data_IF_702837529663
#
_entry.id   IF_702837529663
#
_cell.length_a   1.000
_cell.length_b   1.000
_cell.length_c   1.000
_cell.angle_alpha   90.00
_cell.angle_beta   90.00
_cell.angle_gamma   90.00
#
_symmetry.space_group_name_H-M   'P 1'
#
loop_
_entity.id
_entity.type
_entity.pdbx_description
1 polymer ?
#
# COMPACT_ATOMS: atom_id res chain seq x y z
N UNK A 1 -28.08 -44.99 10.25
CA UNK A 1 -26.42 -44.84 10.67
C UNK A 1 -25.92 -43.36 10.52
N UNK A 2 -26.02 -42.84 11.38
CA UNK A 2 -25.26 -41.44 11.82
C UNK A 2 -23.81 -41.86 10.89
N UNK A 3 -23.96 -40.75 10.13
CA UNK A 3 -22.30 -40.42 9.77
C UNK A 3 -22.00 -39.23 10.22
N UNK A 4 -20.89 -39.44 11.38
CA UNK A 4 -20.09 -38.59 12.19
C UNK A 4 -19.15 -38.06 11.49
N UNK A 5 -19.60 -36.93 11.25
CA UNK A 5 -18.76 -35.62 10.57
C UNK A 5 -17.55 -35.21 11.50
N UNK A 6 -16.63 -35.83 10.99
CA UNK A 6 -14.96 -35.47 11.57
C UNK A 6 -14.48 -34.87 10.82
N UNK A 7 -14.13 -33.86 11.12
CA UNK A 7 -13.37 -32.51 10.72
C UNK A 7 -13.53 -31.32 10.20
N UNK A 8 -13.92 -31.05 11.99
CA UNK A 8 -13.46 -29.60 12.62
C UNK A 8 -12.29 -29.59 13.11
N UNK A 9 -11.50 -29.81 13.11
CA UNK A 9 -10.26 -29.64 13.78
C UNK A 9 -9.80 -28.08 13.73
N UNK A 10 -9.74 -27.76 15.21
CA UNK A 10 -9.52 -26.28 16.26
C UNK A 10 -8.53 -25.71 15.02
N UNK A 11 -8.74 -24.51 13.82
CA UNK A 11 -7.77 -23.47 13.56
C UNK A 11 -7.98 -22.55 14.38
N UNK A 12 -8.55 -22.61 15.65
CA UNK A 12 -8.04 -21.74 16.52
C UNK A 12 -6.77 -21.66 17.56
N UNK A 13 -6.34 -22.74 17.90
CA UNK A 13 -4.73 -22.48 18.52
C UNK A 13 -3.95 -22.35 18.10
N UNK A 14 -3.38 -23.39 16.61
CA UNK A 14 -2.44 -22.57 16.07
C UNK A 14 -2.67 -20.94 15.33
N UNK A 15 -3.52 -20.39 15.20
CA UNK A 15 -3.59 -18.88 14.86
C UNK A 15 -3.36 -17.82 16.18
N UNK A 16 -3.57 -18.40 17.75
CA UNK A 16 -3.82 -18.13 18.64
C UNK A 16 -2.02 -18.35 19.26
N UNK A 17 -1.39 -19.03 19.10
CA UNK A 17 -0.28 -19.07 19.60
C UNK A 17 0.64 -18.18 18.30
N UNK A 18 0.38 -18.24 17.34
CA UNK A 18 1.06 -17.60 16.15
C UNK A 18 0.76 -15.65 16.62
N UNK A 19 -0.44 -15.73 16.76
CA UNK A 19 -0.53 -13.86 17.00
C UNK A 19 -0.47 -13.65 18.52
N UNK A 20 -0.11 -14.73 19.61
CA UNK A 20 0.73 -14.68 21.26
C UNK A 20 2.53 -14.34 20.97
N UNK A 21 2.84 -15.13 19.98
CA UNK A 21 4.28 -15.24 19.33
C UNK A 21 4.93 -13.62 18.79
N UNK A 22 3.60 -13.82 17.93
CA UNK A 22 4.04 -12.28 17.44
C UNK A 22 3.77 -10.93 18.37
N UNK A 23 3.09 -11.19 19.35
CA UNK A 23 3.21 -9.89 20.31
C UNK A 23 4.32 -9.79 21.52
N UNK A 24 4.65 -11.18 21.34
CA UNK A 24 6.34 -11.20 22.28
C UNK A 24 6.88 -10.52 21.81
N UNK A 25 7.12 -11.11 20.20
CA UNK A 25 8.50 -10.46 19.44
C UNK A 25 7.69 -8.97 19.01
N UNK A 26 7.37 -8.27 18.74
CA UNK A 26 6.49 -7.26 18.93
C UNK A 26 6.90 -6.38 20.17
N UNK A 27 6.54 -7.06 21.29
CA UNK A 27 7.39 -6.19 22.23
C UNK A 27 8.71 -5.52 22.37
N UNK A 28 9.80 -6.51 21.95
CA UNK A 28 11.04 -6.43 22.08
C UNK A 28 11.31 -6.01 20.94
N UNK A 29 10.74 -6.05 19.59
CA UNK A 29 11.07 -5.17 18.58
C UNK A 29 10.49 -3.35 18.24
N UNK A 30 9.64 -3.41 19.11
CA UNK A 30 8.94 -1.61 19.59
C UNK A 30 9.90 -1.06 20.37
N UNK A 31 11.17 -1.30 21.07
CA UNK A 31 12.13 -0.52 22.12
C UNK A 31 13.30 -0.35 21.26
N UNK A 32 13.03 -1.18 19.63
CA UNK A 32 13.97 -0.45 18.47
C UNK A 32 13.54 0.24 17.90
N UNK A 33 14.86 1.57 17.35
CA UNK A 33 14.18 2.35 16.09
C UNK A 33 13.58 1.40 15.19
N UNK A 34 12.02 1.92 14.49
CA UNK A 34 11.26 1.25 13.54
C UNK A 34 12.08 1.53 12.29
N UNK A 35 12.67 2.22 11.56
CA UNK A 35 13.18 1.88 10.44
C UNK A 35 14.21 1.07 10.77
N UNK A 36 15.43 1.10 11.71
CA UNK A 36 16.14 -0.11 11.35
C UNK A 36 15.63 -1.62 11.95
N UNK A 37 14.39 -1.80 12.84
CA UNK A 37 13.43 -2.83 12.83
C UNK A 37 12.73 -3.20 11.40
N UNK A 38 12.49 -2.26 10.55
CA UNK A 38 11.99 -2.74 9.37
C UNK A 38 12.89 -3.43 8.53
N UNK A 39 14.14 -2.91 8.53
CA UNK A 39 15.36 -3.59 7.60
C UNK A 39 15.87 -4.45 7.87
N UNK A 40 15.70 -4.63 9.39
CA UNK A 40 16.41 -6.11 10.26
C UNK A 40 15.42 -7.04 9.86
N UNK A 41 13.97 -6.78 10.32
CA UNK A 41 12.58 -7.76 9.80
C UNK A 41 13.11 -8.28 8.30
N UNK A 42 12.78 -7.27 7.30
CA UNK A 42 12.52 -7.48 6.10
C UNK A 42 13.94 -8.40 5.71
N UNK A 43 15.24 -8.04 5.85
CA UNK A 43 16.44 -8.80 5.90
C UNK A 43 16.21 -10.12 6.23
N UNK A 44 15.50 -10.21 7.19
CA UNK A 44 15.73 -11.70 7.97
C UNK A 44 15.39 -12.54 7.19
N UNK A 45 13.74 -12.03 6.95
CA UNK A 45 13.09 -12.50 5.70
C UNK A 45 13.03 -12.67 4.20
N UNK A 46 14.12 -11.96 4.05
CA UNK A 46 14.68 -12.04 2.77
C UNK A 46 15.54 -13.18 2.59
N UNK A 47 16.09 -13.25 3.27
CA UNK A 47 17.17 -14.34 3.86
C UNK A 47 16.63 -16.29 4.19
N UNK A 48 15.94 -15.91 4.66
CA UNK A 48 14.69 -17.05 4.85
C UNK A 48 14.30 -17.69 3.30
N UNK A 49 13.39 -16.55 2.77
CA UNK A 49 12.95 -16.88 1.44
C UNK A 49 13.76 -17.45 0.55
N UNK A 50 15.03 -16.99 0.85
CA UNK A 50 16.05 -17.66 -0.38
C UNK A 50 16.29 -18.55 0.06
N UNK A 51 15.75 -19.25 0.60
CA UNK A 51 15.81 -21.22 1.18
C UNK A 51 14.34 -21.90 0.24
N UNK A 52 14.71 -21.94 -0.81
CA UNK A 52 13.18 -22.94 -1.47
C UNK A 52 12.48 -23.24 -0.67
N UNK A 53 12.73 -24.51 0.39
CA UNK A 53 11.93 -25.16 1.09
C UNK A 53 11.13 -24.14 2.26
N UNK A 54 11.91 -23.23 2.79
CA UNK A 54 11.28 -22.63 3.84
C UNK A 54 10.31 -21.49 3.31
N UNK A 55 11.09 -20.78 1.95
CA UNK A 55 10.11 -20.17 1.45
C UNK A 55 8.35 -21.01 0.97
N UNK A 56 8.89 -21.89 0.73
CA UNK A 56 7.53 -23.01 0.33
C UNK A 56 6.42 -22.99 1.16
N UNK A 57 7.21 -23.16 2.57
CA UNK A 57 6.64 -23.65 3.90
C UNK A 57 6.13 -22.29 4.18
N UNK A 58 6.51 -20.88 4.43
CA UNK A 58 6.25 -19.76 5.05
C UNK A 58 4.60 -19.57 3.69
N UNK A 59 5.09 -19.50 2.40
CA UNK A 59 4.14 -19.21 1.40
C UNK A 59 2.74 -20.01 1.96
N UNK A 60 2.85 -21.65 2.31
CA UNK A 60 1.80 -22.39 2.50
C UNK A 60 1.00 -22.32 3.85
N UNK A 61 1.86 -21.38 4.57
CA UNK A 61 1.50 -20.85 6.21
C UNK A 61 0.52 -19.81 5.67
N UNK A 62 0.58 -19.22 4.95
CA UNK A 62 0.12 -17.76 5.13
C UNK A 62 -0.25 -17.20 4.04
N UNK A 63 -0.30 -17.78 2.53
CA UNK A 63 -1.46 -17.73 1.57
C UNK A 63 -2.64 -18.18 2.04
N UNK A 64 -3.90 -18.28 1.24
CA UNK A 64 -4.99 -18.63 0.91
C UNK A 64 -5.62 -18.61 -0.77
N UNK A 65 -5.74 -19.95 -0.91
CA UNK A 65 -6.50 -20.23 -2.41
C UNK A 65 -7.44 -20.59 -2.28
N UNK A 66 -8.29 -19.58 -2.51
CA UNK A 66 -9.94 -19.99 -2.66
C UNK A 66 -10.21 -18.90 -3.49
N UNK A 67 -11.35 -19.66 -4.61
CA UNK A 67 -11.22 -18.62 -6.30
C UNK A 67 -12.62 -17.68 -5.82
N UNK A 68 -13.10 -17.49 -4.15
CA UNK A 68 -14.02 -16.76 -3.77
C UNK A 68 -13.21 -15.50 -3.03
N UNK A 69 -12.10 -15.44 -3.05
CA UNK A 69 -11.15 -14.60 -3.07
C UNK A 69 -11.00 -13.30 -3.95
N UNK A 70 -11.09 -14.02 -5.26
CA UNK A 70 -10.28 -13.42 -6.74
C UNK A 70 -10.87 -12.20 -7.09
N UNK A 71 -10.37 -11.31 -7.39
CA UNK A 71 -11.05 -10.34 -8.45
C UNK A 71 -10.52 -9.90 -9.37
N UNK A 72 -11.17 -9.34 -10.37
CA UNK A 72 -11.02 -8.45 -11.54
C UNK A 72 -11.38 -7.37 -11.13
N UNK A 73 -9.99 -6.55 -11.35
CA UNK A 73 -10.05 -4.99 -11.03
C UNK A 73 -8.94 -4.54 -11.87
N UNK A 74 -9.31 -3.05 -12.50
CA UNK A 74 -8.53 -2.64 -13.72
C UNK A 74 -8.47 -3.65 -15.07
N UNK A 75 -9.05 -4.70 -15.31
CA UNK A 75 -8.71 -4.98 -16.34
C UNK A 75 -6.98 -6.48 -15.55
N UNK A 76 -7.27 -6.28 -14.39
CA UNK A 76 -5.83 -7.43 -13.93
C UNK A 76 -6.51 -8.21 -12.59
N UNK A 77 -5.99 -9.75 -13.03
CA UNK A 77 -6.60 -11.02 -12.51
C UNK A 77 -5.87 -10.86 -10.87
N UNK A 78 -6.39 -10.27 -9.93
CA UNK A 78 -6.08 -10.76 -8.15
C UNK A 78 -6.11 -11.30 -7.58
N UNK A 79 -5.63 -12.84 -7.12
CA UNK A 79 -5.47 -14.00 -6.14
C UNK A 79 -6.75 -13.65 -5.15
N UNK A 80 -5.90 -12.41 -4.34
CA UNK A 80 -7.21 -12.20 -3.49
C UNK A 80 -7.08 -10.31 -3.06
N UNK A 81 -8.08 -9.91 -2.66
CA UNK A 81 -8.20 -8.20 -2.46
C UNK A 81 -7.02 -7.68 -1.72
N UNK A 82 -5.95 -8.15 -0.70
CA UNK A 82 -5.39 -7.68 0.05
C UNK A 82 -4.45 -7.86 -0.70
N UNK A 83 -3.88 -5.94 -0.75
CA UNK A 83 -2.67 -5.99 -0.82
C UNK A 83 -1.98 -5.30 0.09
N UNK A 84 -0.60 -4.72 0.35
CA UNK A 84 0.75 -4.12 0.61
C UNK A 84 0.99 -2.65 -0.14
N UNK A 85 0.48 -1.47 0.57
CA UNK A 85 0.83 -0.08 0.38
C UNK A 85 1.69 0.36 0.02
N UNK A 86 2.22 0.94 -0.70
CA UNK A 86 3.57 1.98 -1.19
C UNK A 86 4.14 2.68 0.78
N UNK A 87 5.83 2.55 -0.09
CA UNK A 87 5.98 2.91 1.16
C UNK A 87 6.93 1.93 1.97
N UNK A 88 6.58 1.03 2.16
CA UNK A 88 6.84 -0.40 2.83
C UNK A 88 8.40 -1.08 2.27
N UNK A 89 7.88 -1.07 0.56
CA UNK A 89 9.25 -1.47 0.11
C UNK A 89 9.88 -0.56 -1.56
N UNK A 90 10.27 0.18 -0.81
CA UNK A 90 10.39 1.64 -1.70
C UNK A 90 11.46 1.25 -2.62
N UNK A 91 11.86 -0.08 -2.49
CA UNK A 91 12.98 -0.53 -3.83
C UNK A 91 12.96 -1.22 -4.20
N UNK A 92 11.56 -2.18 -4.24
CA UNK A 92 11.47 -3.39 -5.28
C UNK A 92 12.70 -4.13 -4.56
N UNK A 93 12.77 -4.67 -2.80
CA UNK A 93 14.02 -5.24 -2.18
C UNK A 93 13.64 -6.93 -1.74
N UNK A 94 12.20 -6.28 -1.40
CA UNK A 94 11.21 -7.64 -0.69
C UNK A 94 10.04 -8.43 -1.31
N UNK A 95 10.21 -8.15 -2.45
CA UNK A 95 9.38 -8.79 -3.46
C UNK A 95 8.90 -10.29 -3.01
N UNK A 96 10.00 -11.07 -3.44
CA UNK A 96 10.04 -12.77 -2.54
C UNK A 96 9.38 -12.90 -1.80
N UNK A 97 9.94 -12.33 -0.55
CA UNK A 97 9.25 -12.59 0.97
C UNK A 97 7.86 -11.94 0.77
N UNK A 98 7.56 -10.89 0.03
CA UNK A 98 6.12 -10.50 0.32
C UNK A 98 5.20 -11.08 -0.46
N UNK A 99 5.49 -11.87 -1.45
CA UNK A 99 4.83 -12.87 -2.37
C UNK A 99 4.28 -13.86 -1.63
N UNK A 100 5.43 -14.39 -0.26
CA UNK A 100 5.27 -15.53 0.07
C UNK A 100 4.43 -15.12 1.38
N UNK A 101 4.22 -14.03 1.76
CA UNK A 101 3.33 -13.48 3.06
C UNK A 101 2.02 -13.37 2.82
N UNK A 102 1.55 -13.77 1.48
CA UNK A 102 -0.14 -14.38 1.24
C UNK A 102 -0.60 -13.07 0.21
N UNK A 103 -0.05 -11.80 0.22
CA UNK A 103 -0.39 -10.52 -0.56
C UNK A 103 -0.88 -10.91 -1.98
N UNK A 104 -2.27 -10.35 -2.56
CA UNK A 104 -2.12 -10.60 -3.55
C UNK A 104 -1.86 -9.11 -4.56
N UNK A 105 -1.38 -8.09 -3.94
CA UNK A 105 -0.95 -7.22 -4.72
C UNK A 105 -0.15 -6.16 -3.79
N UNK A 106 1.46 -5.58 -4.57
CA UNK A 106 1.68 -5.24 -3.37
C UNK A 106 2.51 -3.87 -4.38
N UNK A 107 1.99 -2.61 -3.78
CA UNK A 107 2.93 -1.05 -4.16
C UNK A 107 4.64 -1.20 -4.03
N UNK A 108 5.28 -1.05 -5.07
CA UNK A 108 6.53 -0.18 -4.47
C UNK A 108 6.48 1.40 -4.62
N UNK A 109 7.76 1.76 -4.11
CA UNK A 109 8.05 3.03 -4.26
C UNK A 109 7.51 3.93 -3.00
N UNK A 110 7.43 4.68 -3.02
CA UNK A 110 7.25 5.97 -4.08
C UNK A 110 8.76 5.78 -4.78
N UNK A 111 8.59 5.65 -5.84
CA UNK A 111 10.05 5.84 -7.10
C UNK A 111 10.11 7.30 -7.63
N UNK A 112 11.10 7.72 -7.98
CA UNK A 112 11.32 8.67 -8.27
C UNK A 112 12.69 9.20 -9.05
N UNK A 113 13.02 9.67 -10.23
CA UNK A 113 14.01 9.26 -11.06
C UNK A 113 15.07 9.22 -10.88
N UNK A 114 15.81 10.25 -9.81
CA UNK A 114 17.28 9.88 -9.33
C UNK A 114 16.98 9.65 -7.52
N UNK A 115 17.98 8.86 -7.53
CA UNK A 115 17.85 7.93 -6.16
C UNK A 115 17.64 9.85 -5.28
N UNK A 116 17.08 9.26 -4.37
CA UNK A 116 16.92 10.39 -2.98
C UNK A 116 17.18 9.96 -1.57
N UNK A 117 18.22 10.34 -0.63
CA UNK A 117 18.23 10.11 0.78
C UNK A 117 16.65 10.34 1.61
N UNK A 118 16.13 11.04 1.36
CA UNK A 118 14.81 11.68 2.08
C UNK A 118 14.98 12.84 3.16
N UNK A 119 13.82 12.54 4.12
CA UNK A 119 14.19 13.61 4.87
C UNK A 119 15.34 13.28 6.16
N UNK A 120 15.81 13.62 6.93
CA UNK A 120 16.87 13.44 8.26
C UNK A 120 16.04 12.49 9.10
N UNK A 121 16.81 11.73 9.84
CA UNK A 121 16.43 10.98 10.59
C UNK A 121 15.96 11.51 11.92
N UNK A 122 15.67 11.20 13.39
CA UNK A 122 13.89 10.28 13.06
C UNK A 122 12.68 10.78 12.45
N UNK A 123 13.00 9.77 11.65
CA UNK A 123 11.78 9.96 10.21
C UNK A 123 10.41 9.05 10.42
N UNK A 124 10.52 8.28 11.36
CA UNK A 124 9.33 7.34 11.53
C UNK A 124 8.91 7.15 13.11
N UNK A 125 8.15 7.21 13.62
CA UNK A 125 7.35 7.28 15.14
C UNK A 125 6.47 6.46 15.01
N UNK A 126 6.81 5.49 16.34
CA UNK A 126 5.46 4.45 16.25
C UNK A 126 4.93 4.83 17.70
N UNK A 127 3.58 4.91 17.96
CA UNK A 127 1.79 5.10 18.71
C UNK A 127 1.28 4.37 19.33
N UNK A 128 1.83 3.28 20.09
CA UNK A 128 1.35 1.87 20.39
C UNK A 128 0.13 2.17 20.61
N UNK A 129 -0.06 3.39 21.55
CA UNK A 129 -1.44 3.45 22.68
C UNK A 129 -2.73 3.47 21.73
N UNK A 130 -2.45 4.11 20.53
CA UNK A 130 -3.17 4.47 19.39
C UNK A 130 -3.38 3.53 18.13
N UNK A 131 -2.18 2.73 18.42
CA UNK A 131 -2.22 2.07 16.96
C UNK A 131 -1.79 2.59 16.05
N UNK A 132 -1.20 3.80 16.18
CA UNK A 132 -0.72 4.83 14.74
C UNK A 132 0.83 4.34 14.56
N UNK A 133 1.21 5.10 13.41
CA UNK A 133 2.91 5.68 13.13
C UNK A 133 2.36 7.32 12.75
N UNK A 134 3.73 7.89 13.17
CA UNK A 134 3.51 9.48 12.18
C UNK A 134 4.77 9.31 11.73
N UNK A 135 5.02 9.54 9.98
CA UNK A 135 6.13 9.30 9.54
C UNK A 135 6.30 10.65 8.37
N UNK A 136 8.07 10.96 8.00
CA UNK A 136 8.12 12.28 7.52
C UNK A 136 9.11 11.40 6.78
N UNK A 137 9.45 10.65 5.78
CA UNK A 137 9.98 9.83 4.96
C UNK A 137 10.36 10.60 3.86
N UNK A 138 9.89 11.61 2.68
CA UNK A 138 10.30 12.06 2.39
C UNK A 138 10.74 11.66 0.39
N UNK A 139 9.97 10.52 0.66
CA UNK A 139 10.74 9.61 -0.76
C UNK A 139 11.78 9.35 -0.92
N UNK A 140 12.48 8.42 0.31
CA UNK A 140 13.79 7.58 0.28
C UNK A 140 13.46 6.80 -0.78
N UNK A 141 14.33 6.70 -1.46
CA UNK A 141 14.43 5.62 -2.90
C UNK A 141 15.59 5.65 -3.79
N UNK A 142 16.09 4.48 -4.36
CA UNK A 142 17.52 4.60 -4.63
C UNK A 142 17.53 4.33 -6.57
N UNK A 143 16.25 5.27 -6.82
CA UNK A 143 16.18 5.79 -7.84
C UNK A 143 15.46 4.69 -8.94
N UNK A 144 14.65 5.16 -10.21
CA UNK A 144 14.05 4.52 -11.13
C UNK A 144 14.87 3.63 -11.74
N UNK A 145 16.11 3.91 -12.39
CA UNK A 145 16.88 2.65 -12.79
C UNK A 145 17.14 1.51 -12.32
N UNK A 146 17.66 2.02 -10.65
CA UNK A 146 17.98 0.44 -10.07
C UNK A 146 16.79 -0.14 -9.31
N UNK A 147 15.49 0.58 -9.67
CA UNK A 147 14.70 -0.34 -9.32
C UNK A 147 13.75 -1.09 -9.94
N UNK A 148 13.75 -0.60 -11.93
CA UNK A 148 13.65 -1.55 -12.63
C UNK A 148 14.52 -2.21 -12.92
N UNK A 149 15.45 -2.17 -12.94
CA UNK A 149 16.64 -3.79 -12.86
C UNK A 149 16.03 -4.87 -11.57
N UNK A 150 15.76 -4.27 -10.48
CA UNK A 150 15.20 -5.51 -9.70
C UNK A 150 14.17 -5.86 -9.82
N UNK A 151 13.40 -5.39 -10.28
CA UNK A 151 11.99 -5.76 -10.86
C UNK A 151 11.95 -6.21 -12.43
N UNK A 152 12.75 -6.24 -13.43
CA UNK A 152 12.67 -6.85 -14.08
C UNK A 152 13.48 -8.20 -13.98
N UNK A 153 14.93 -8.68 -13.10
CA UNK A 153 15.00 -9.67 -11.79
C UNK A 153 13.99 -10.14 -11.43
N UNK A 154 13.27 -9.54 -10.87
CA UNK A 154 11.82 -10.28 -10.35
C UNK A 154 11.31 -11.28 -11.52
N UNK A 155 10.69 -10.24 -12.38
CA UNK A 155 10.05 -10.68 -13.85
C UNK A 155 10.58 -12.10 -14.25
N UNK A 156 11.86 -11.81 -14.74
CA UNK A 156 12.81 -13.05 -14.85
C UNK A 156 12.94 -14.33 -14.28
N UNK A 157 12.96 -14.42 -12.79
CA UNK A 157 13.18 -15.24 -11.68
C UNK A 157 12.25 -16.12 -12.22
N UNK A 158 12.43 -17.46 -11.67
CA UNK A 158 11.79 -19.04 -11.25
C UNK A 158 10.75 -18.57 -10.09
N UNK A 159 9.48 -18.48 -10.47
CA UNK A 159 8.52 -18.39 -9.33
C UNK A 159 7.93 -19.75 -9.06
N UNK A 160 7.24 -19.73 -7.84
CA UNK A 160 6.31 -20.82 -7.21
C UNK A 160 5.38 -20.53 -7.73
N UNK A 161 4.06 -21.22 -7.84
CA UNK A 161 2.64 -21.43 -8.23
C UNK A 161 2.36 -20.07 -7.12
N UNK A 162 2.36 -20.20 -5.36
CA UNK A 162 2.50 -19.14 -4.18
C UNK A 162 2.80 -17.27 -4.78
N UNK A 163 4.11 -18.03 -5.57
CA UNK A 163 4.40 -16.09 -5.77
C UNK A 163 4.43 -15.81 -7.61
N UNK A 164 4.01 -16.45 -8.31
CA UNK A 164 3.72 -16.06 -9.99
C UNK A 164 3.07 -15.16 -9.82
N UNK A 165 1.91 -15.12 -8.76
CA UNK A 165 0.40 -14.74 -9.16
C UNK A 165 0.64 -13.14 -8.66
N UNK A 166 1.74 -12.54 -8.27
CA UNK A 166 2.09 -11.62 -7.54
C UNK A 166 1.61 -10.07 -8.50
N UNK A 167 0.65 -9.14 -8.36
CA UNK A 167 0.60 -8.29 -9.10
C UNK A 167 1.54 -7.04 -8.44
N UNK A 168 1.84 -6.32 -9.25
CA UNK A 168 3.00 -4.95 -8.79
C UNK A 168 2.81 -3.65 -9.13
N UNK A 169 2.18 -2.61 -8.36
CA UNK A 169 2.10 -1.61 -8.19
C UNK A 169 3.33 -0.91 -8.46
N UNK A 170 4.10 0.07 -9.57
CA UNK A 170 4.74 1.21 -9.51
C UNK A 170 4.12 2.69 -8.97
N UNK A 171 4.15 2.91 -8.09
CA UNK A 171 4.20 4.32 -7.09
C UNK A 171 5.13 5.00 -7.32
N UNK A 172 4.56 6.38 -8.06
CA UNK A 172 5.42 7.27 -8.92
C UNK A 172 5.04 8.13 -8.17
N UNK A 173 6.34 9.64 -7.93
CA UNK A 173 6.22 10.90 -7.56
C UNK A 173 8.03 11.62 -7.83
N UNK A 174 7.59 12.79 -8.05
CA UNK A 174 9.00 13.90 -8.14
C UNK A 174 9.71 13.50 -7.44
N UNK A 175 11.04 13.99 -7.63
CA UNK A 175 12.44 14.45 -7.04
C UNK A 175 11.75 15.58 -5.75
N UNK A 176 12.37 15.68 -4.81
CA UNK A 176 12.35 16.42 -3.89
C UNK A 176 12.65 18.34 -4.74
N UNK A 177 13.88 18.12 -5.38
CA UNK A 177 14.51 19.10 -5.80
C UNK A 177 13.98 19.86 -7.15
N UNK A 178 12.90 18.97 -7.42
CA UNK A 178 12.15 19.32 -8.91
C UNK A 178 11.13 20.41 -8.46
N UNK A 179 11.03 21.26 -9.33
CA UNK A 179 9.81 22.09 -8.77
C UNK A 179 8.96 21.37 -9.45
N UNK A 180 7.58 22.37 -9.03
CA UNK A 180 6.27 21.71 -9.02
C UNK A 180 6.11 21.97 -10.89
N UNK A 181 6.26 23.15 -11.37
CA UNK A 181 5.96 23.11 -12.86
C UNK A 181 6.39 22.04 -13.73
N UNK A 182 7.68 21.49 -13.04
CA UNK A 182 8.48 20.87 -14.32
C UNK A 182 8.04 19.03 -13.33
N UNK A 183 7.17 19.09 -13.09
CA UNK A 183 6.88 17.56 -11.48
C UNK A 183 6.37 16.77 -12.92
N UNK A 184 5.58 16.75 -13.98
CA UNK A 184 5.50 16.33 -14.70
C UNK A 184 6.55 15.23 -15.52
N UNK A 185 7.60 16.19 -15.71
CA UNK A 185 8.89 15.61 -16.31
C UNK A 185 8.79 14.03 -15.33
N UNK A 186 8.89 14.02 -14.66
CA UNK A 186 9.60 13.02 -13.24
C UNK A 186 8.48 11.97 -13.30
N UNK A 187 7.53 12.09 -12.96
CA UNK A 187 6.40 11.35 -13.60
C UNK A 187 6.37 10.16 -14.25
N UNK A 188 6.32 11.54 -15.94
CA UNK A 188 7.09 10.57 -16.91
C UNK A 188 8.08 10.07 -17.11
N UNK A 189 9.06 10.36 -16.68
CA UNK A 189 10.48 9.25 -16.69
C UNK A 189 10.36 8.10 -15.87
N UNK A 190 10.14 8.05 -14.56
CA UNK A 190 9.02 6.78 -13.76
C UNK A 190 8.34 6.08 -14.74
N UNK A 191 7.24 6.49 -15.12
CA UNK A 191 6.39 5.52 -15.96
C UNK A 191 6.70 4.80 -17.31
N UNK A 192 7.92 5.39 -17.96
CA UNK A 192 8.26 5.16 -19.02
C UNK A 192 9.64 3.98 -18.63
N UNK A 193 10.30 4.20 -17.72
CA UNK A 193 11.01 3.52 -17.24
C UNK A 193 10.70 2.08 -16.56
N UNK A 194 9.43 1.78 -15.86
CA UNK A 194 9.15 1.22 -15.30
C UNK A 194 8.09 0.72 -16.08
N UNK A 195 7.71 0.98 -16.94
CA UNK A 195 6.39 0.61 -17.97
C UNK A 195 6.29 -1.02 -17.98
N UNK A 196 7.19 -2.02 -18.69
CA UNK A 196 7.07 -2.98 -19.25
C UNK A 196 7.54 -4.04 -18.22
N UNK A 197 7.92 -3.42 -16.41
CA UNK A 197 8.04 -4.21 -15.02
C UNK A 197 6.93 -4.31 -14.46
N UNK A 198 6.06 -3.33 -14.58
CA UNK A 198 4.82 -3.09 -13.56
C UNK A 198 3.63 -3.43 -14.21
N UNK A 199 2.56 -4.06 -13.25
CA UNK A 199 1.57 -4.03 -14.25
C UNK A 199 0.56 -3.00 -13.77
N UNK A 200 0.45 -2.14 -13.04
CA UNK A 200 -0.17 -0.71 -13.22
C UNK A 200 0.87 0.06 -12.13
N UNK A 201 0.27 1.26 -12.54
CA UNK A 201 1.15 2.67 -11.62
C UNK A 201 -0.19 3.33 -11.08
N UNK A 202 0.59 4.18 -9.89
CA UNK A 202 -0.12 4.89 -8.97
C UNK A 202 0.81 6.29 -8.78
N UNK A 203 0.34 7.27 -9.78
CA UNK A 203 0.53 8.86 -9.21
C UNK A 203 0.63 9.48 -7.75
N UNK A 204 1.62 9.46 -7.44
CA UNK A 204 1.64 10.11 -6.09
C UNK A 204 1.71 11.42 -5.74
N UNK A 205 0.41 12.18 -5.59
CA UNK A 205 0.62 13.42 -5.19
C UNK A 205 0.08 13.96 -3.90
N UNK A 206 0.29 13.03 -2.77
CA UNK A 206 -0.98 13.33 -2.05
C UNK A 206 0.45 12.90 -0.54
N UNK A 207 1.72 12.87 -0.60
CA UNK A 207 2.67 13.13 0.73
C UNK A 207 2.89 14.51 1.65
N UNK A 208 2.63 14.10 2.76
CA UNK A 208 2.59 15.80 3.35
C UNK A 208 4.16 15.98 3.65
N UNK A 209 5.48 15.07 3.28
CA UNK A 209 6.46 14.88 3.37
C UNK A 209 7.36 15.52 2.97
N UNK A 210 7.26 15.92 1.33
CA UNK A 210 7.47 16.47 0.36
C UNK A 210 7.24 17.73 0.12
N UNK A 211 7.72 19.14 0.18
CA UNK A 211 8.01 20.40 0.29
C UNK A 211 6.67 20.93 -1.17
N UNK A 212 5.65 21.23 -0.50
CA UNK A 212 4.88 21.61 -1.75
C UNK A 212 4.50 20.59 -3.25
N UNK A 213 4.13 19.03 -2.44
CA UNK A 213 3.79 18.17 -3.16
C UNK A 213 2.28 18.32 -3.27
N UNK A 214 1.65 18.69 -1.83
CA UNK A 214 0.62 18.72 -1.85
C UNK A 214 -0.60 19.76 -3.01
N UNK A 215 -0.08 20.34 -3.25
CA UNK A 215 -0.35 21.83 -4.51
C UNK A 215 -0.47 20.76 -5.74
N UNK A 216 0.23 19.58 -5.90
CA UNK A 216 0.21 19.35 -7.53
C UNK A 216 -1.06 18.49 -7.45
N UNK A 217 -2.23 18.57 -6.26
CA UNK A 217 -3.25 18.21 -6.14
C UNK A 217 -4.62 19.18 -7.15
N UNK A 218 -3.93 20.37 -7.05
CA UNK A 218 -4.94 21.26 -7.24
C UNK A 218 -4.89 21.18 -8.86
N UNK A 219 -5.80 21.17 -9.82
CA UNK A 219 -6.77 21.03 -11.16
C UNK A 219 -5.94 20.82 -12.02
N UNK A 220 -5.36 21.94 -11.82
CA UNK A 220 -4.61 22.35 -14.05
C UNK A 220 -3.17 21.46 -13.37
N UNK A 221 -2.28 22.20 -12.24
CA UNK A 221 -1.12 20.98 -12.28
C UNK A 221 -1.09 19.26 -12.43
N UNK A 222 -2.49 18.88 -11.35
CA UNK A 222 -2.80 17.43 -11.42
C UNK A 222 -3.13 16.87 -12.74
N UNK A 223 -4.16 17.76 -13.65
CA UNK A 223 -4.22 17.42 -14.82
C UNK A 223 -3.03 17.43 -15.86
N UNK A 224 -2.31 18.41 -15.87
CA UNK A 224 -0.61 18.80 -16.59
C UNK A 224 -0.30 17.30 -16.29
N UNK A 225 0.10 16.33 -15.59
CA UNK A 225 0.53 15.41 -14.67
C UNK A 225 -0.41 14.21 -15.08
N UNK A 226 -1.12 14.23 -15.25
CA UNK A 226 -1.90 12.75 -15.87
C UNK A 226 -2.18 12.59 -17.15
N UNK A 227 -2.33 13.58 -17.63
CA UNK A 227 -2.85 13.82 -19.05
C UNK A 227 -1.34 13.23 -19.91
N UNK A 228 -0.49 14.24 -19.50
CA UNK A 228 1.08 13.71 -19.61
C UNK A 228 1.66 12.25 -19.91
N UNK A 229 1.33 11.50 -18.61
CA UNK A 229 1.29 10.41 -18.82
C UNK A 229 0.14 9.10 -19.63
N UNK A 230 -1.26 9.75 -19.78
CA UNK A 230 -1.90 9.02 -20.64
C UNK A 230 -1.87 8.95 -21.62
N UNK A 231 -1.18 9.85 -22.46
CA UNK A 231 -1.05 10.26 -23.92
C UNK A 231 0.41 9.12 -24.03
N UNK A 232 1.13 9.17 -23.10
CA UNK A 232 2.23 7.84 -23.84
C UNK A 232 1.78 6.59 -23.19
N UNK A 233 0.59 6.42 -22.54
CA UNK A 233 -0.13 5.70 -22.39
C UNK A 233 -1.05 4.65 -22.88
N UNK A 234 -1.57 5.55 -23.49
CA UNK A 234 -2.43 5.17 -25.10
C UNK A 234 -1.98 5.15 -26.04
N UNK A 235 -0.73 5.62 -26.30
CA UNK A 235 0.29 4.94 -27.36
C UNK A 235 1.12 4.11 -27.13
N UNK A 236 1.02 3.17 -26.25
CA UNK A 236 1.57 1.66 -26.05
C UNK A 236 0.26 0.90 -26.59
N UNK A 237 1.15 -0.53 -27.03
CA UNK A 237 0.70 -1.69 -27.56
C UNK A 237 -0.80 -2.26 -26.44
N UNK A 238 -0.32 -2.26 -25.31
CA UNK A 238 -1.12 -2.92 -24.38
C UNK A 238 -0.79 -1.69 -22.72
N UNK A 239 -1.71 -0.52 -22.99
CA UNK A 239 -1.89 0.70 -21.99
C UNK A 239 -2.13 0.05 -20.72
N UNK A 240 -1.46 0.50 -19.45
CA UNK A 240 -1.54 -0.24 -18.27
C UNK A 240 -2.72 0.63 -17.14
N UNK A 241 -2.79 0.20 -16.27
CA UNK A 241 -4.03 0.85 -15.53
C UNK A 241 -2.99 2.01 -14.63
N UNK A 242 -3.96 3.37 -14.92
CA UNK A 242 -3.05 4.14 -14.31
C UNK A 242 -4.18 4.64 -13.17
N UNK A 243 -3.24 4.84 -11.71
CA UNK A 243 -4.52 5.53 -10.82
C UNK A 243 -4.12 6.64 -10.18
N UNK A 244 -4.55 7.37 -9.64
CA UNK A 244 -4.12 8.37 -8.85
C UNK A 244 -4.19 8.49 -7.31
N UNK A 245 -3.15 8.43 -6.39
CA UNK A 245 -3.28 8.49 -4.28
C UNK A 245 -3.44 9.65 -4.32
N UNK A 246 -4.94 10.08 -3.43
CA UNK A 246 -5.30 11.04 -2.76
C UNK A 246 -5.13 11.27 -1.20
N UNK A 247 -4.83 12.28 -0.85
CA UNK A 247 -4.70 12.89 0.38
C UNK A 247 -6.08 12.61 1.14
N UNK A 248 -6.20 12.33 2.47
CA UNK A 248 -7.45 11.86 3.25
C UNK A 248 -7.99 14.34 3.66
N UNK A 249 -6.87 14.87 3.33
CA UNK A 249 -7.14 16.09 4.33
C UNK A 249 -7.93 16.93 2.79
N UNK A 250 -7.82 16.19 1.86
CA UNK A 250 -9.13 17.19 0.52
C UNK A 250 -10.36 18.00 1.43
N UNK A 251 -10.59 18.87 0.66
CA UNK A 251 -12.20 19.64 0.98
C UNK A 251 -13.30 18.66 -0.16
N UNK A 252 -14.94 19.19 -0.14
CA UNK A 252 -15.49 18.28 -1.21
C UNK A 252 -15.35 18.71 -2.23
N UNK A 253 -15.19 20.12 -2.86
CA UNK A 253 -15.27 20.60 -3.56
C UNK A 253 -13.65 20.35 -4.48
N UNK A 254 -12.31 19.85 -3.94
CA UNK A 254 -11.39 19.43 -4.07
C UNK A 254 -11.64 17.56 -4.32
N UNK A 255 -12.39 17.07 -3.92
CA UNK A 255 -12.68 15.43 -4.07
C UNK A 255 -13.70 16.08 -5.71
N UNK A 256 -14.39 16.82 -5.71
CA UNK A 256 -15.16 17.22 -6.94
C UNK A 256 -14.59 17.54 -8.26
N UNK A 257 -13.45 17.83 -8.06
CA UNK A 257 -12.27 18.35 -9.27
C UNK A 257 -11.35 16.89 -9.54
N UNK A 258 -11.38 16.28 -8.54
CA UNK A 258 -10.49 14.89 -8.80
C UNK A 258 -11.67 13.86 -9.61
N UNK A 259 -12.68 14.06 -9.11
CA UNK A 259 -13.64 12.93 -9.88
C UNK A 259 -14.04 13.21 -11.40
N UNK A 260 -14.32 14.53 -11.13
CA UNK A 260 -14.54 15.11 -12.69
C UNK A 260 -13.11 15.00 -13.39
N UNK A 261 -12.10 15.29 -12.96
CA UNK A 261 -10.60 14.70 -13.64
C UNK A 261 -10.77 13.11 -14.15
N UNK A 262 -10.53 12.30 -13.45
CA UNK A 262 -11.15 11.04 -13.50
C UNK A 262 -11.39 10.54 -15.02
N UNK A 263 -12.72 10.72 -14.74
CA UNK A 263 -13.37 10.97 -16.27
C UNK A 263 -12.62 11.44 -17.35
N UNK A 264 -12.17 13.03 -17.45
CA UNK A 264 -11.52 13.42 -18.41
C UNK A 264 -10.64 12.94 -18.81
N UNK A 265 -9.60 12.39 -17.82
CA UNK A 265 -8.69 11.86 -18.50
C UNK A 265 -8.23 9.51 -18.35
N UNK A 266 -9.43 9.71 -18.11
CA UNK A 266 -9.57 8.21 -18.35
C UNK A 266 -8.75 7.74 -17.32
N UNK A 267 -8.63 7.82 -16.51
CA UNK A 267 -8.37 7.36 -15.03
C UNK A 267 -8.93 5.73 -14.67
N UNK A 268 -7.86 4.79 -14.52
CA UNK A 268 -8.28 3.67 -14.32
C UNK A 268 -9.22 3.37 -12.62
N UNK A 269 -8.92 4.51 -12.24
CA UNK A 269 -9.31 4.15 -10.22
C UNK A 269 -8.06 4.96 -9.25
N UNK A 270 -9.03 5.14 -8.31
CA UNK A 270 -8.36 5.43 -7.21
C UNK A 270 -7.73 4.92 -5.96
N UNK A 271 -6.76 5.34 -5.32
CA UNK A 271 -5.80 5.14 -4.23
C UNK A 271 -7.00 5.73 -2.83
N UNK A 272 -7.45 5.51 -2.12
CA UNK A 272 -8.27 6.24 -1.16
C UNK A 272 -7.92 5.60 0.02
N UNK A 273 -6.88 5.95 1.45
CA UNK A 273 -6.10 7.27 1.09
C UNK A 273 -4.77 7.01 1.49
N UNK A 274 -3.96 8.50 1.35
CA UNK A 274 -2.14 8.38 1.96
C UNK A 274 -2.48 9.11 3.14
N UNK A 275 -1.75 9.24 4.09
CA UNK A 275 -1.35 9.76 5.54
C UNK A 275 -2.17 10.95 5.60
N UNK A 276 -3.06 11.16 6.80
CA UNK A 276 -3.15 12.76 7.60
C UNK A 276 -2.30 13.63 8.06
N UNK A 277 -2.55 14.75 7.53
CA UNK A 277 -1.72 15.71 8.72
C UNK A 277 -2.71 16.25 10.25
N UNK A 278 -4.01 15.55 9.84
CA UNK A 278 -4.86 15.53 11.55
C UNK A 278 -4.38 14.97 12.70
N UNK A 279 -4.35 15.26 13.39
CA UNK A 279 -3.80 14.35 15.08
C UNK A 279 -5.35 13.81 15.29
N UNK A 280 -6.67 14.10 14.87
CA UNK A 280 -8.00 13.98 15.34
C UNK A 280 -7.54 12.16 15.59
N UNK A 281 -8.33 12.02 16.63
CA UNK A 281 -8.80 10.03 16.69
C UNK A 281 -7.27 9.61 17.77
N UNK A 282 -6.44 10.67 17.76
CA UNK A 282 -5.34 10.37 18.84
C UNK A 282 -5.51 10.24 20.24
N UNK A 283 -6.68 9.39 20.84
CA UNK A 283 -6.38 9.75 22.55
C UNK A 283 -6.33 8.84 23.40
N UNK A 284 -4.82 8.49 23.06
CA UNK A 284 -4.43 7.49 24.05
C UNK A 284 -3.02 8.58 24.41
N UNK A 285 -2.37 8.47 23.10
CA UNK A 285 -0.76 8.78 23.49
C UNK A 285 -0.76 10.61 23.90
N UNK A 286 0.15 11.07 24.74
CA UNK A 286 -0.20 12.23 25.43
C UNK A 286 0.29 13.35 24.21
N UNK A 287 -0.64 14.35 24.53
CA UNK A 287 0.01 15.69 23.19
C UNK A 287 1.48 16.13 23.21
N UNK A 288 2.04 16.22 24.68
CA UNK A 288 3.50 16.53 24.54
C UNK A 288 4.38 15.17 24.27
N UNK A 289 4.34 14.36 23.80
CA UNK A 289 4.74 13.20 22.99
C UNK A 289 4.20 13.81 21.11
N UNK A 290 2.88 13.97 20.85
CA UNK A 290 2.70 14.45 19.79
C UNK A 290 3.86 15.61 18.93
N UNK A 291 3.35 16.63 20.02
CA UNK A 291 4.21 17.84 20.29
C UNK A 291 5.67 17.89 19.61
N UNK A 292 5.87 16.80 20.10
CA UNK A 292 8.04 16.92 20.39
C UNK A 292 8.04 15.53 18.69
N UNK A 293 7.11 15.11 18.45
CA UNK A 293 7.13 14.66 16.88
C UNK A 293 7.31 16.17 15.57
N UNK A 294 6.31 16.40 15.88
CA UNK A 294 5.87 17.62 15.43
C UNK A 294 5.29 17.11 14.11
N UNK A 295 6.13 17.74 12.51
CA UNK A 295 5.20 17.23 11.73
C UNK A 295 5.37 15.59 11.13
N UNK A 296 4.49 15.59 10.11
CA UNK A 296 4.45 14.12 9.23
C UNK A 296 3.16 13.69 9.11
N UNK A 297 3.15 12.49 8.17
CA UNK A 297 1.55 11.95 8.26
C UNK A 297 1.51 10.97 9.13
N UNK A 298 0.38 11.11 9.63
CA UNK A 298 -0.63 10.27 10.53
C UNK A 298 -0.96 8.87 9.83
N UNK A 299 -1.15 7.46 9.82
CA UNK A 299 -1.59 6.45 9.93
C UNK A 299 -1.75 5.59 11.28
N UNK A 300 -2.77 4.58 10.31
CA UNK A 300 -3.13 3.69 11.82
C UNK A 300 -4.40 3.62 11.93
N UNK A 301 -5.02 3.35 13.23
CA UNK A 301 -6.16 3.45 13.62
C UNK A 301 -6.78 4.90 13.46
N UNK A 302 -6.31 5.61 14.12
CA UNK A 302 -6.67 7.47 13.98
C UNK A 302 -6.84 7.90 12.17
N UNK A 303 -6.64 7.34 11.72
CA UNK A 303 -7.01 7.26 10.20
C UNK A 303 -8.34 6.69 9.35
N UNK A 304 -8.99 5.70 10.23
CA UNK A 304 -10.21 4.74 9.57
C UNK A 304 -11.03 5.38 9.12
N UNK A 305 -11.72 6.48 10.09
CA UNK A 305 -12.62 6.86 10.03
C UNK A 305 -13.08 7.87 8.73
N UNK A 306 -11.96 8.68 9.13
CA UNK A 306 -11.89 9.75 7.99
C UNK A 306 -11.39 9.32 6.33
N UNK A 307 -10.69 8.25 6.38
CA UNK A 307 -10.60 7.34 4.84
C UNK A 307 -11.75 6.68 5.01
N UNK A 308 -12.61 6.31 5.82
CA UNK A 308 -13.56 5.44 4.83
C UNK A 308 -15.23 6.81 4.78
N UNK A 309 -14.85 7.44 4.93
CA UNK A 309 -15.67 8.80 4.82
C UNK A 309 -15.36 9.49 3.40
N UNK A 310 -13.97 9.53 3.20
CA UNK A 310 -13.70 10.14 1.78
C UNK A 310 -13.45 8.70 0.93
N UNK A 311 -13.74 7.77 1.01
CA UNK A 311 -13.91 6.51 -0.04
C UNK A 311 -15.48 6.77 -0.16
N UNK A 312 -15.83 6.51 0.94
CA UNK A 312 -17.62 6.48 0.57
C UNK A 312 -18.47 7.38 -0.02
N UNK A 313 -17.67 9.05 0.24
CA UNK A 313 -17.84 10.23 -1.02
C UNK A 313 -17.76 9.83 -2.60
N UNK A 314 -16.44 9.63 -2.62
CA UNK A 314 -16.01 9.02 -3.89
C UNK A 314 -17.00 8.04 -4.86
N UNK A 315 -17.14 6.89 -4.15
CA UNK A 315 -17.44 5.98 -4.22
C UNK A 315 -19.18 6.44 -4.75
N UNK A 316 -20.33 7.08 -3.85
CA UNK A 316 -21.17 7.44 -3.98
C UNK A 316 -21.12 8.74 -5.20
N UNK A 317 -20.20 9.50 -5.22
CA UNK A 317 -20.10 10.63 -6.34
C UNK A 317 -19.83 9.78 -7.85
N UNK A 318 -19.64 9.08 -7.49
CA UNK A 318 -18.81 8.02 -9.07
C UNK A 318 -19.75 7.12 -9.09
N UNK A 319 -20.95 7.01 -8.48
CA UNK A 319 -22.24 5.82 -8.49
C UNK A 319 -21.48 4.22 -8.59
N UNK A 320 -20.34 4.10 -7.52
CA UNK A 320 -19.45 3.12 -7.89
C UNK A 320 -18.98 2.73 -8.86
N UNK A 321 -18.78 3.47 -10.39
CA UNK A 321 -18.19 2.61 -11.38
C UNK A 321 -16.79 3.14 -11.47
N UNK A 322 -15.90 3.72 -10.75
CA UNK A 322 -14.65 4.08 -10.73
C UNK A 322 -14.61 2.91 -9.17
N UNK A 323 -13.42 2.28 -9.85
CA UNK A 323 -12.38 1.40 -8.81
C UNK A 323 -11.71 1.89 -7.99
N UNK A 324 -11.71 1.82 -6.72
CA UNK A 324 -10.80 1.96 -5.71
C UNK A 324 -10.09 1.09 -4.88
N UNK A 325 -9.16 1.68 -4.65
CA UNK A 325 -7.56 0.56 -3.60
C UNK A 325 -8.40 1.48 -2.37
N UNK A 326 -8.68 0.60 -0.98
CA UNK A 326 -9.44 1.37 0.06
C UNK A 326 -8.11 1.42 1.02
N UNK A 327 -7.60 1.95 1.51
CA UNK A 327 -6.22 2.16 2.60
C UNK A 327 -6.32 3.41 3.49
N UNK A 328 -5.71 3.14 4.47
CA UNK A 328 -6.05 3.18 6.01
C UNK A 328 -6.66 2.83 6.51
N UNK A 329 -6.12 2.38 8.27
CA UNK A 329 -6.94 2.26 9.10
C UNK A 329 -7.43 0.36 9.47
N UNK A 330 -6.51 0.02 8.27
CA UNK A 330 -7.13 -1.24 8.46
C UNK A 330 -5.87 -2.58 9.54
N UNK A 331 -6.80 -3.00 10.29
CA UNK A 331 -5.94 -4.10 10.95
C UNK A 331 -6.30 -5.63 10.89
N UNK A 332 -7.96 -5.26 10.79
CA UNK A 332 -9.13 -6.56 10.53
C UNK A 332 -9.39 -6.98 9.13
N UNK A 333 -10.29 -8.39 9.08
CA UNK A 333 -10.90 -8.76 8.44
C UNK A 333 -12.23 -7.18 8.50
N UNK A 334 -12.57 -7.26 9.73
CA UNK A 334 -14.05 -5.97 9.81
C UNK A 334 -13.18 -4.61 9.30
N UNK A 335 -12.28 -4.43 9.57
CA UNK A 335 -11.96 -3.30 9.35
C UNK A 335 -11.52 -2.99 7.38
N UNK A 336 -11.70 -4.41 6.80
CA UNK A 336 -11.29 -4.60 5.43
C UNK A 336 -12.76 -4.73 4.93
N UNK A 337 -13.73 -4.84 6.07
CA UNK A 337 -15.17 -5.19 5.18
C UNK A 337 -15.77 -3.66 5.43
N UNK A 338 -15.54 -3.01 6.20
CA UNK A 338 -16.14 -1.46 6.41
C UNK A 338 -15.67 -0.80 4.81
N UNK A 339 -14.07 -0.88 4.39
CA UNK A 339 -13.85 -0.62 3.08
C UNK A 339 -14.58 -0.81 2.26
N UNK A 340 -14.83 -2.12 1.89
CA UNK A 340 -15.63 -2.83 0.76
C UNK A 340 -17.21 -2.26 1.16
N UNK A 341 -17.66 -2.05 1.87
CA UNK A 341 -18.93 -1.59 2.12
C UNK A 341 -19.08 0.10 2.28
N UNK A 342 -17.85 0.65 2.05
CA UNK A 342 -17.30 2.14 2.00
C UNK A 342 -17.36 1.87 0.15
N UNK A 343 -17.25 1.46 -0.70
CA UNK A 343 -17.17 1.12 -2.37
C UNK A 343 -15.32 0.72 -2.47
N UNK A 344 -14.45 0.37 -1.96
CA UNK A 344 -13.93 0.12 -2.54
C UNK A 344 -13.42 -1.20 -2.82
N UNK A 345 -12.96 -1.83 -4.17
CA UNK A 345 -12.82 -3.45 -4.63
C UNK A 345 -11.58 -3.88 -4.29
N UNK A 346 -10.71 -3.29 -3.62
CA UNK A 346 -9.05 -3.71 -2.98
C UNK A 346 -8.90 -3.09 -1.84
N UNK A 347 -7.94 -4.06 -1.04
CA UNK A 347 -7.66 -2.71 0.44
C UNK A 347 -6.51 -3.26 0.74
N UNK A 348 -5.66 -2.27 1.09
CA UNK A 348 -3.87 -2.04 1.11
C UNK A 348 -3.89 -1.79 2.84
N UNK A 349 -3.40 -2.84 3.19
CA UNK A 349 -2.77 -2.34 4.40
C UNK A 349 -1.24 -2.15 4.41
N UNK A 350 -0.93 -1.25 5.67
CA UNK A 350 0.72 -0.55 6.35
C UNK A 350 0.95 -0.76 7.28
N UNK A 351 -0.18 0.49 7.93
CA UNK A 351 0.39 0.45 9.71
C UNK A 351 -0.17 -1.04 10.56
N UNK A 352 -1.61 -1.35 10.17
CA UNK A 352 -1.83 -2.71 10.30
C UNK A 352 -0.66 -3.96 10.17
N UNK A 353 0.21 -4.12 9.30
CA UNK A 353 1.02 -5.15 8.82
C UNK A 353 2.10 -5.03 10.38
N UNK A 354 2.32 -3.98 10.19
CA UNK A 354 3.49 -3.34 11.50
C UNK A 354 2.79 -4.20 12.73
N UNK A 355 1.56 -3.83 13.26
CA UNK A 355 0.95 -4.06 14.33
C UNK A 355 0.44 -5.83 14.36
N UNK A 356 0.16 -6.35 13.64
CA UNK A 356 -0.52 -7.64 13.35
C UNK A 356 0.34 -8.79 13.05
N UNK A 357 1.17 -8.41 12.30
CA UNK A 357 2.36 -8.62 12.02
C UNK A 357 1.98 -9.94 10.52
N UNK A 358 3.12 -11.05 10.16
CA UNK A 358 2.75 -11.31 8.96
C UNK A 358 1.81 -11.80 8.47
N UNK A 359 0.64 -12.19 9.38
CA UNK A 359 -0.75 -13.14 8.77
C UNK A 359 -1.84 -12.48 8.47
N UNK A 360 -1.47 -10.91 8.53
CA UNK A 360 -2.66 -9.80 8.51
C UNK A 360 -3.60 -10.31 7.48
N UNK A 361 -2.71 -10.33 6.23
CA UNK A 361 -2.79 -11.04 5.24
C UNK A 361 -3.91 -11.87 4.58
N UNK A 362 -3.52 -12.86 5.52
CA UNK A 362 -4.43 -14.30 5.69
C UNK A 362 -5.31 -14.23 6.55
N UNK A 363 -5.23 -13.34 8.23
CA UNK A 363 -6.67 -13.10 8.68
C UNK A 363 -7.45 -12.32 8.50
N UNK A 364 -7.08 -11.08 7.52
CA UNK A 364 -8.26 -10.64 6.32
C UNK A 364 -8.85 -11.94 5.36
N UNK A 365 -8.68 -12.00 5.00
CA UNK A 365 -9.06 -13.42 3.96
C UNK A 365 -10.13 -14.09 4.34
N UNK A 366 -9.30 -14.87 5.42
CA UNK A 366 -10.36 -15.87 6.22
C UNK A 366 -11.44 -15.19 6.45
N UNK A 367 -11.81 -13.72 7.04
CA UNK A 367 -12.17 -13.11 7.71
C UNK A 367 -13.89 -12.53 6.41
N UNK A 368 -12.80 -12.60 4.88
CA UNK A 368 -14.11 -12.45 3.99
C UNK A 368 -14.75 -14.27 3.66
N UNK A 369 -14.16 -15.22 3.45
CA UNK A 369 -14.31 -16.50 3.54
C UNK A 369 -15.51 -16.58 4.36
N UNK A 370 -15.54 -16.57 5.87
CA UNK A 370 -16.40 -16.77 6.75
C UNK A 370 -17.51 -16.35 7.15
N UNK A 371 -18.35 -15.66 5.80
CA UNK A 371 -19.48 -15.29 5.61
C UNK A 371 -20.66 -16.09 4.87
#
# INVERSE_FOLDING_TARGET
MLSTNKDSVPYSLHCFIFAAMYALIRKLLFQMNPERVHYFAMNSLQKACNIPTLQHFIAQQLSIKDAALEKEVFGLHFKNPVGLGAGFDKNAVYLKPLSSLGFGFVEIGTVTPKAQPGNEPPRLFRLPADKALINRMGFNNDGVIAIQKRLADWKNSAHTPETASLIIGGNIGKNKHTENEDAWKDYTICFETLFDVSDYFVVNVSSPNTPGLRALQEKDALKKILASLQNINFGKSQPKPLLLKIAPDLTTEQLDDIIALTEEVKLSGLVISNTTISRKGMNHTAASVIEKIGAGGLSGAPLREKSNQVLAYVATQTQHRLPIIGSGGIFTGADAQDKFAAGAQLVQVWTGFVYEGPRIARNICESLLSR
#
